data_IF_231086015148
#
_entry.id   IF_231086015148
#
_cell.length_a   1.000
_cell.length_b   1.000
_cell.length_c   1.000
_cell.angle_alpha   90.00
_cell.angle_beta   90.00
_cell.angle_gamma   90.00
#
_symmetry.space_group_name_H-M   'P 1'
#
loop_
_entity.id
_entity.type
_entity.pdbx_description
1 polymer ?
#
# COMPACT_ATOMS: atom_id res chain seq x y z
N UNK A 1 -6.66 40.75 -19.51
CA UNK A 1 -6.15 39.62 -19.01
C UNK A 1 -6.41 38.56 -18.57
N UNK A 2 -7.51 37.59 -19.42
CA UNK A 2 -8.20 36.61 -19.66
C UNK A 2 -7.51 35.79 -18.95
N UNK A 3 -7.57 34.60 -17.98
CA UNK A 3 -7.16 33.47 -17.43
C UNK A 3 -7.85 32.30 -17.59
N UNK A 4 -6.94 32.18 -18.91
CA UNK A 4 -7.13 30.57 -19.01
C UNK A 4 -7.99 29.66 -17.77
N UNK A 5 -9.32 29.41 -17.70
CA UNK A 5 -9.66 28.66 -17.14
C UNK A 5 -9.44 27.03 -17.81
N UNK A 6 -8.10 26.33 -17.15
CA UNK A 6 -7.67 25.13 -17.54
C UNK A 6 -8.68 24.28 -17.19
N UNK A 7 -9.61 24.31 -17.95
CA UNK A 7 -10.46 22.96 -17.91
C UNK A 7 -9.81 21.58 -18.49
N UNK A 8 -9.46 20.96 -17.43
CA UNK A 8 -9.14 19.44 -17.87
C UNK A 8 -10.26 18.46 -18.09
N UNK A 9 -10.61 17.73 -18.88
CA UNK A 9 -11.82 16.75 -18.47
C UNK A 9 -10.85 15.13 -18.25
N UNK A 10 -12.04 14.44 -17.66
CA UNK A 10 -11.58 13.22 -17.42
C UNK A 10 -12.81 12.56 -17.70
N UNK A 11 -12.74 10.72 -18.99
CA UNK A 11 -13.24 10.59 -19.82
C UNK A 11 -12.78 9.33 -19.74
N UNK A 12 -13.73 8.29 -19.29
CA UNK A 12 -13.04 6.61 -18.65
C UNK A 12 -14.71 5.96 -19.22
N UNK A 13 -14.84 4.67 -19.57
CA UNK A 13 -15.20 3.84 -20.24
C UNK A 13 -15.67 3.08 -19.15
N UNK A 14 -16.96 3.33 -18.61
CA UNK A 14 -17.82 2.08 -17.77
C UNK A 14 -18.65 1.56 -18.55
N UNK A 15 -18.90 0.35 -17.47
CA UNK A 15 -19.95 -0.58 -17.49
C UNK A 15 -21.48 0.14 -17.57
N UNK A 16 -22.63 -0.14 -18.28
CA UNK A 16 -23.58 0.77 -18.11
C UNK A 16 -24.37 0.30 -16.87
N UNK A 17 -24.80 -0.61 -16.89
CA UNK A 17 -24.85 -1.34 -15.30
C UNK A 17 -24.41 -0.60 -14.10
N UNK A 18 -23.12 -0.33 -14.07
CA UNK A 18 -22.55 0.08 -12.99
C UNK A 18 -22.70 1.67 -13.00
N UNK A 19 -22.60 2.80 -14.19
CA UNK A 19 -22.77 3.64 -13.96
C UNK A 19 -24.12 3.81 -13.16
N UNK A 20 -25.29 3.35 -13.89
CA UNK A 20 -26.86 3.06 -13.21
C UNK A 20 -26.82 3.18 -11.77
N UNK A 21 -26.09 2.11 -11.26
CA UNK A 21 -26.06 1.72 -9.95
C UNK A 21 -25.16 3.22 -8.78
N UNK A 22 -24.06 3.44 -9.02
CA UNK A 22 -23.06 4.15 -9.15
C UNK A 22 -24.18 5.34 -9.08
N UNK A 23 -24.78 5.92 -10.12
CA UNK A 23 -25.62 7.09 -10.11
C UNK A 23 -26.93 7.09 -8.96
N UNK A 24 -27.62 6.67 -8.60
CA UNK A 24 -28.38 5.88 -7.51
C UNK A 24 -28.00 6.31 -6.05
N UNK A 25 -26.78 5.58 -5.76
CA UNK A 25 -25.94 5.87 -4.71
C UNK A 25 -25.63 6.76 -4.77
N UNK A 26 -25.31 7.52 -5.37
CA UNK A 26 -23.91 8.82 -5.26
C UNK A 26 -25.47 10.30 -5.42
N UNK A 27 -26.70 9.93 -5.83
CA UNK A 27 -28.03 10.72 -6.10
C UNK A 27 -28.66 10.68 -4.47
N UNK A 28 -28.55 9.80 -3.89
CA UNK A 28 -28.92 9.59 -2.39
C UNK A 28 -28.26 10.41 -1.36
N UNK A 29 -26.80 10.45 -1.76
CA UNK A 29 -25.84 11.34 -0.94
C UNK A 29 -26.21 12.83 -1.55
N UNK A 30 -26.40 13.01 -2.30
CA UNK A 30 -26.83 14.27 -2.88
C UNK A 30 -25.58 14.84 -3.60
N UNK A 31 -25.26 13.79 -4.34
CA UNK A 31 -23.94 13.92 -5.14
C UNK A 31 -23.59 13.77 -6.77
N UNK A 32 -23.62 14.37 -7.42
CA UNK A 32 -23.20 14.11 -8.87
C UNK A 32 -21.70 12.76 -9.08
N UNK A 33 -21.82 12.51 -10.10
CA UNK A 33 -21.24 11.48 -10.44
C UNK A 33 -19.27 12.50 -10.71
N UNK A 34 -19.69 13.69 -11.10
CA UNK A 34 -18.37 14.86 -11.22
C UNK A 34 -17.94 14.73 -9.85
N UNK A 35 -19.22 15.12 -9.00
CA UNK A 35 -18.20 15.90 -7.53
C UNK A 35 -17.84 14.40 -6.79
N UNK A 36 -18.70 13.19 -7.15
CA UNK A 36 -17.97 11.97 -6.59
C UNK A 36 -16.21 12.06 -6.97
N UNK A 37 -16.27 12.21 -8.38
CA UNK A 37 -14.48 11.68 -9.00
C UNK A 37 -13.95 12.70 -8.84
N UNK A 38 -14.19 14.28 -8.56
CA UNK A 38 -13.12 15.16 -7.78
C UNK A 38 -13.34 14.87 -6.56
N UNK A 39 -14.21 14.33 -5.42
CA UNK A 39 -13.56 14.11 -4.27
C UNK A 39 -13.01 12.50 -4.11
N UNK A 40 -12.86 11.82 -4.97
CA UNK A 40 -11.98 10.53 -5.57
C UNK A 40 -10.63 10.71 -5.46
N UNK A 41 -10.46 11.74 -6.52
CA UNK A 41 -9.36 11.97 -6.90
C UNK A 41 -8.65 13.01 -5.61
N UNK A 42 -9.20 14.00 -4.98
CA UNK A 42 -8.73 14.97 -4.10
C UNK A 42 -8.06 13.88 -2.95
N UNK A 43 -8.61 12.73 -2.36
CA UNK A 43 -8.54 11.89 -1.75
C UNK A 43 -7.41 11.10 -1.83
N UNK A 44 -6.98 10.39 -3.47
CA UNK A 44 -5.93 9.59 -3.43
C UNK A 44 -4.62 10.93 -3.60
N UNK A 45 -4.58 11.91 -4.15
CA UNK A 45 -3.61 13.04 -3.64
C UNK A 45 -3.48 13.20 -2.09
N UNK A 46 -4.10 13.62 -1.14
CA UNK A 46 -4.19 13.43 -0.09
C UNK A 46 -3.62 12.23 0.63
N UNK A 47 -3.95 11.29 0.64
CA UNK A 47 -3.44 9.78 0.83
C UNK A 47 -2.07 9.27 0.26
N UNK A 48 -1.92 9.73 -0.88
CA UNK A 48 -0.55 9.46 -1.47
C UNK A 48 -1.12 7.90 -2.36
N UNK A 49 -1.83 7.40 -2.29
CA UNK A 49 -2.18 5.86 -2.49
C UNK A 49 -3.82 5.70 -2.71
N UNK A 50 -4.40 4.69 -3.21
CA UNK A 50 -5.81 4.21 -3.21
C UNK A 50 -6.71 4.80 -2.00
N UNK A 51 -7.87 5.65 -1.98
CA UNK A 51 -8.32 5.92 -0.72
C UNK A 51 -9.53 4.93 -0.16
N UNK A 52 -8.91 3.19 -0.24
CA UNK A 52 -10.19 2.93 0.18
C UNK A 52 -8.79 1.38 0.27
N UNK A 53 -8.80 0.44 1.11
CA UNK A 53 -8.10 -0.23 1.45
C UNK A 53 -8.38 -1.61 0.27
N UNK A 54 -6.87 -1.57 -0.75
CA UNK A 54 -6.51 -2.73 -1.78
C UNK A 54 -5.96 -4.02 -1.01
N UNK A 55 -7.27 -4.74 -0.51
CA UNK A 55 -7.03 -6.21 0.32
C UNK A 55 -6.37 -7.27 -0.74
N UNK A 56 -6.01 -7.23 -1.71
CA UNK A 56 -5.95 -8.19 -2.50
C UNK A 56 -4.28 -8.07 -2.50
N UNK A 57 -3.46 -8.94 -1.51
CA UNK A 57 -1.81 -9.05 -1.54
C UNK A 57 -1.25 -9.17 -3.19
N UNK A 58 -0.70 -8.40 -3.96
CA UNK A 58 -0.13 -8.84 -4.72
C UNK A 58 0.89 -10.35 -4.29
N UNK A 59 0.69 -11.30 -5.68
CA UNK A 59 1.07 -12.69 -5.51
C UNK A 59 2.18 -13.01 -4.87
N UNK A 60 3.12 -11.26 -5.04
CA UNK A 60 4.43 -11.38 -4.50
C UNK A 60 4.38 -10.92 -3.01
N UNK A 61 3.43 -10.37 -2.66
CA UNK A 61 2.79 -9.78 -1.31
C UNK A 61 2.76 -10.71 -0.43
N UNK A 62 1.93 -11.93 -1.09
CA UNK A 62 1.48 -13.08 -0.69
C UNK A 62 2.45 -14.03 -0.48
N UNK A 63 3.46 -14.40 -1.18
CA UNK A 63 4.53 -15.11 -0.95
C UNK A 63 5.55 -15.13 -0.22
N UNK A 64 5.73 -13.49 0.05
CA UNK A 64 6.51 -12.83 1.32
C UNK A 64 5.85 -12.90 2.64
N UNK A 65 4.38 -12.89 2.75
CA UNK A 65 3.99 -12.81 3.56
C UNK A 65 4.45 -14.32 4.33
N UNK A 66 4.21 -15.50 3.27
CA UNK A 66 4.20 -16.76 4.03
C UNK A 66 5.26 -17.12 4.23
N UNK A 67 6.29 -16.85 3.28
CA UNK A 67 8.11 -16.63 4.12
C UNK A 67 8.29 -16.07 5.28
N UNK A 68 7.89 -14.78 5.92
CA UNK A 68 8.12 -14.15 6.41
C UNK A 68 7.22 -14.89 7.59
N UNK A 69 5.79 -16.02 7.75
CA UNK A 69 5.94 -16.77 8.99
C UNK A 69 6.15 -18.20 9.38
N UNK A 70 7.36 -17.99 8.06
CA UNK A 70 8.18 -19.37 8.59
C UNK A 70 9.38 -19.01 8.91
N UNK A 71 9.82 -17.42 8.63
CA UNK A 71 11.39 -17.12 9.50
C UNK A 71 10.95 -16.59 11.05
N UNK A 72 11.28 -18.11 11.77
CA UNK A 72 11.75 -18.16 13.40
C UNK A 72 12.90 -17.37 13.99
N UNK A 73 13.86 -16.83 12.87
CA UNK A 73 15.33 -15.98 13.44
C UNK A 73 14.92 -14.91 14.03
N UNK A 74 15.37 -14.95 15.34
CA UNK A 74 15.79 -13.90 16.07
C UNK A 74 17.02 -13.48 15.73
N UNK A 75 17.60 -11.87 16.73
CA UNK A 75 18.43 -11.05 16.50
C UNK A 75 18.62 -10.50 17.68
N UNK A 76 20.10 -10.83 18.25
CA UNK A 76 20.06 -10.05 19.57
C UNK A 76 20.25 -8.24 19.44
N UNK A 77 20.60 -7.76 18.25
CA UNK A 77 21.18 -6.55 18.06
C UNK A 77 20.43 -6.35 16.46
N UNK A 78 20.33 -4.54 16.40
CA UNK A 78 19.97 -4.49 14.89
C UNK A 78 21.33 -4.92 14.01
N UNK A 79 22.50 -4.92 14.73
CA UNK A 79 23.79 -4.80 13.73
C UNK A 79 23.64 -6.31 13.26
N UNK A 80 23.50 -7.11 14.18
CA UNK A 80 23.57 -8.43 13.88
C UNK A 80 22.27 -8.95 12.98
N UNK A 81 21.56 -8.49 12.68
CA UNK A 81 20.22 -8.42 11.50
C UNK A 81 20.62 -7.73 10.31
N UNK A 82 21.29 -6.11 10.42
CA UNK A 82 21.27 -5.75 8.84
C UNK A 82 22.68 -6.16 8.19
N UNK A 83 23.84 -6.81 9.57
CA UNK A 83 24.55 -7.81 8.41
C UNK A 83 24.40 -9.25 7.82
N UNK A 84 23.56 -9.58 8.40
CA UNK A 84 22.64 -10.84 8.01
C UNK A 84 21.85 -10.67 6.49
N UNK A 85 20.88 -9.50 6.53
CA UNK A 85 20.38 -9.10 5.26
C UNK A 85 21.26 -8.68 4.23
N UNK A 86 22.10 -7.82 4.72
CA UNK A 86 23.39 -7.56 3.82
C UNK A 86 24.34 -8.68 3.30
N UNK A 87 24.26 -9.51 3.41
CA UNK A 87 25.10 -10.70 3.09
C UNK A 87 26.66 -10.96 3.68
N UNK A 88 26.68 -10.10 4.58
CA UNK A 88 27.97 -10.31 5.25
C UNK A 88 27.56 -11.37 6.76
N UNK A 89 27.21 -12.43 6.54
CA UNK A 89 27.67 -13.22 7.75
C UNK A 89 28.90 -13.69 7.62
N UNK A 90 29.91 -12.99 8.72
CA UNK A 90 31.05 -13.60 9.23
C UNK A 90 30.86 -15.23 9.99
N UNK A 91 30.60 -16.15 10.11
CA UNK A 91 31.01 -17.33 10.85
C UNK A 91 31.46 -16.81 12.24
N UNK A 92 30.87 -15.97 13.06
CA UNK A 92 31.51 -16.06 14.73
C UNK A 92 30.67 -15.33 15.65
N UNK A 93 30.19 -16.50 16.28
CA UNK A 93 30.43 -16.80 17.54
C UNK A 93 30.21 -18.34 18.45
N UNK A 94 30.64 -18.74 18.38
CA UNK A 94 30.62 -20.31 19.02
C UNK A 94 31.01 -19.51 20.60
N UNK A 95 29.49 -19.53 21.09
CA UNK A 95 29.55 -20.02 22.58
C UNK A 95 31.23 -19.20 23.69
N UNK A 96 30.65 -18.01 23.97
CA UNK A 96 31.57 -18.36 25.02
C UNK A 96 30.47 -17.59 26.64
N UNK A 97 30.39 -18.58 26.56
CA UNK A 97 29.60 -18.59 28.33
C UNK A 97 29.64 -20.20 28.69
N UNK A 98 30.99 -20.59 29.02
CA UNK A 98 31.35 -21.65 30.02
C UNK A 98 32.09 -20.90 30.97
N UNK A 99 31.62 -20.69 31.87
CA UNK A 99 32.76 -20.52 33.83
C UNK A 99 33.28 -19.48 33.79
N UNK A 100 33.39 -18.76 34.00
CA UNK A 100 34.19 -17.92 35.32
C UNK A 100 33.55 -18.48 36.47
N UNK A 101 33.79 -19.07 37.16
CA UNK A 101 33.86 -19.64 38.96
C UNK A 101 34.84 -20.72 38.84
#
# INVERSE_FOLDING_TARGET
MATLLKNTDVRCRIDADLKERATAVLDACGLSISDAMRLFFRQVVEVEGLPFDVRVPSARTAKALEEAREIRRQYNSMDEMLSDLNGETSEKSKHKARSAA
#
